data_IF_796751121370
#
_entry.id   IF_796751121370
#
_cell.length_a   1.000
_cell.length_b   1.000
_cell.length_c   1.000
_cell.angle_alpha   90.00
_cell.angle_beta   90.00
_cell.angle_gamma   90.00
#
_symmetry.space_group_name_H-M   'P 1'
#
loop_
_entity.id
_entity.type
_entity.pdbx_description
1 polymer ?
#
# COMPACT_ATOMS: atom_id res chain seq x y z
N UNK A 1 9.04 15.48 1.44
CA UNK A 1 7.60 14.52 1.57
C UNK A 1 7.71 12.87 2.11
N UNK A 2 7.24 12.56 3.46
CA UNK A 2 7.14 11.37 3.76
C UNK A 2 6.70 11.14 3.03
N UNK A 3 7.39 9.62 3.20
CA UNK A 3 6.51 7.73 2.16
C UNK A 3 6.37 7.16 3.01
N UNK A 4 5.01 6.55 3.22
CA UNK A 4 4.40 5.82 4.21
C UNK A 4 3.84 4.77 3.56
N UNK A 5 4.03 3.61 3.79
CA UNK A 5 3.57 2.08 3.25
C UNK A 5 2.80 1.75 4.52
N UNK A 6 1.52 1.79 4.26
CA UNK A 6 0.41 0.86 5.23
C UNK A 6 -0.09 -0.49 4.71
N UNK A 7 0.22 -1.62 5.04
CA UNK A 7 -0.34 -2.79 3.46
C UNK A 7 -0.30 -4.00 4.24
N UNK A 8 -1.48 -5.09 3.87
CA UNK A 8 -1.31 -6.38 4.88
C UNK A 8 -0.71 -7.49 3.81
N UNK A 9 -0.52 -8.22 4.59
CA UNK A 9 0.23 -9.45 3.92
C UNK A 9 0.05 -10.84 4.38
N UNK A 10 -0.06 -12.33 3.76
CA UNK A 10 -0.17 -13.18 4.66
C UNK A 10 1.58 -13.76 5.85
N UNK A 11 1.49 -14.41 6.51
CA UNK A 11 2.29 -14.57 7.38
C UNK A 11 3.63 -15.55 6.45
N UNK A 12 3.73 -15.71 5.63
CA UNK A 12 4.99 -15.81 4.42
C UNK A 12 5.05 -14.49 3.79
N UNK A 13 4.62 -13.44 3.89
CA UNK A 13 4.92 -12.39 3.22
C UNK A 13 4.39 -11.83 1.94
N UNK A 14 3.28 -12.88 1.28
CA UNK A 14 2.08 -12.71 0.02
C UNK A 14 1.18 -10.94 0.04
N UNK A 15 0.98 -10.23 -0.40
CA UNK A 15 0.37 -9.39 -0.55
C UNK A 15 -1.18 -9.63 -1.28
N UNK A 16 -1.19 -10.51 -1.77
CA UNK A 16 -2.51 -11.31 -2.97
C UNK A 16 -1.80 -12.89 -3.72
N UNK A 17 -2.67 -13.45 -3.94
CA UNK A 17 -2.50 -14.74 -4.87
C UNK A 17 -2.02 -14.32 -5.88
N UNK A 18 -1.56 -15.32 -6.72
CA UNK A 18 -0.68 -15.33 -7.90
C UNK A 18 -1.79 -14.96 -9.19
N UNK A 19 -3.39 -14.53 -9.26
CA UNK A 19 -4.14 -13.67 -10.09
C UNK A 19 -4.68 -12.78 -9.40
N UNK A 20 -4.02 -12.35 -8.39
CA UNK A 20 -4.44 -11.00 -7.92
C UNK A 20 -5.47 -11.08 -6.48
N UNK A 21 -6.16 -12.23 -6.32
CA UNK A 21 -7.13 -12.79 -5.07
C UNK A 21 -6.19 -11.69 -3.94
N UNK A 22 -7.70 -11.55 -3.06
CA UNK A 22 -7.33 -10.56 -1.97
C UNK A 22 -8.54 -11.04 -1.03
N UNK A 23 -9.09 -12.34 -1.15
CA UNK A 23 -10.55 -12.19 0.02
C UNK A 23 -10.25 -13.25 1.45
N UNK A 24 -8.71 -13.77 1.02
CA UNK A 24 -8.14 -14.04 2.38
C UNK A 24 -8.19 -13.47 3.04
N UNK A 25 -8.25 -11.84 2.93
CA UNK A 25 -7.91 -11.22 4.09
C UNK A 25 -9.32 -10.70 4.70
N UNK A 26 -10.12 -11.28 4.41
CA UNK A 26 -11.73 -11.18 5.17
C UNK A 26 -11.80 -12.30 6.02
N UNK A 27 -10.98 -13.71 5.47
CA UNK A 27 -11.34 -14.68 5.89
C UNK A 27 -10.74 -15.33 6.77
N UNK A 28 -9.35 -15.30 6.67
CA UNK A 28 -7.65 -15.46 7.63
C UNK A 28 -8.39 -15.62 9.11
N UNK A 29 -8.69 -14.41 9.38
CA UNK A 29 -8.74 -13.85 10.89
C UNK A 29 -9.85 -14.55 11.39
N UNK A 30 -10.13 -14.66 12.82
CA UNK A 30 -11.45 -14.96 13.46
C UNK A 30 -12.77 -13.99 13.00
N UNK A 31 -13.36 -14.11 12.73
CA UNK A 31 -15.08 -13.80 11.42
C UNK A 31 -15.67 -13.53 12.73
N UNK A 32 -15.93 -13.92 13.79
CA UNK A 32 -16.99 -13.64 15.09
C UNK A 32 -17.11 -13.04 16.33
N UNK A 33 -15.81 -12.11 16.16
CA UNK A 33 -15.34 -11.11 17.13
C UNK A 33 -15.33 -9.91 16.40
N UNK A 34 -16.45 -8.92 17.57
CA UNK A 34 -16.50 -7.80 17.18
C UNK A 34 -14.80 -6.85 17.87
N UNK A 35 -14.18 -6.61 16.69
CA UNK A 35 -12.87 -5.37 16.76
C UNK A 35 -13.59 -4.30 17.46
N UNK A 36 -14.58 -3.65 17.58
CA UNK A 36 -14.97 -2.49 17.90
C UNK A 36 -13.92 -1.08 17.12
N UNK A 37 -13.11 -0.18 18.08
CA UNK A 37 -12.65 0.78 17.43
C UNK A 37 -11.41 0.41 16.07
N UNK A 38 -10.99 -0.99 16.38
CA UNK A 38 -10.00 -1.73 15.69
C UNK A 38 -10.20 -2.57 14.57
N UNK A 39 -11.57 -2.19 13.70
CA UNK A 39 -12.20 -2.62 12.70
C UNK A 39 -11.36 -2.39 11.44
N UNK A 40 -10.93 -1.01 11.41
CA UNK A 40 -10.21 -0.52 10.15
C UNK A 40 -8.55 -0.80 10.10
N UNK A 41 -8.32 -1.27 11.56
CA UNK A 41 -6.82 -1.19 11.43
C UNK A 41 -5.98 -0.37 12.07
N UNK A 42 -6.87 0.76 11.96
CA UNK A 42 -6.32 2.37 11.66
C UNK A 42 -6.07 2.79 10.23
N UNK A 43 -6.76 2.22 9.34
CA UNK A 43 -6.42 2.23 8.09
C UNK A 43 -7.11 3.70 7.32
N UNK A 44 -8.29 4.01 8.24
CA UNK A 44 -8.70 5.43 7.76
C UNK A 44 -8.07 6.51 8.77
N UNK A 45 -7.57 6.09 9.64
CA UNK A 45 -6.97 7.35 10.54
C UNK A 45 -5.45 7.78 9.36
N UNK A 46 -4.86 6.62 9.23
CA UNK A 46 -4.06 6.96 7.70
C UNK A 46 -4.04 7.37 6.74
N UNK A 47 -5.04 7.20 5.66
CA UNK A 47 -5.62 7.81 4.84
C UNK A 47 -6.46 9.32 5.00
N UNK A 48 -6.74 9.70 5.83
CA UNK A 48 -6.66 10.91 6.80
C UNK A 48 -5.77 11.81 6.28
N UNK A 49 -4.43 10.70 7.03
CA UNK A 49 -3.46 11.73 6.73
C UNK A 49 -2.41 12.13 6.19
N UNK A 50 -2.58 11.59 4.54
CA UNK A 50 -1.99 11.72 3.58
C UNK A 50 -2.58 12.47 2.58
N UNK A 51 -1.35 13.12 1.83
CA UNK A 51 -1.96 14.31 0.51
C UNK A 51 -2.13 13.63 -0.18
N UNK A 52 -1.21 12.42 -0.94
CA UNK A 52 -1.72 11.47 -1.74
C UNK A 52 -1.38 10.48 -2.02
N UNK A 53 -1.71 9.27 -2.62
CA UNK A 53 -1.18 8.29 -3.06
C UNK A 53 -0.73 7.68 -4.38
N UNK A 54 0.16 6.66 -4.13
CA UNK A 54 1.41 6.04 -5.38
C UNK A 54 1.36 4.76 -5.22
N UNK A 55 1.00 4.37 -6.29
CA UNK A 55 0.76 2.74 -6.55
C UNK A 55 1.12 2.22 -8.09
N UNK A 56 1.22 0.98 -8.29
CA UNK A 56 1.67 0.51 -9.37
C UNK A 56 0.69 0.05 -10.23
N UNK A 57 1.25 -0.24 -11.64
CA UNK A 57 -0.07 -0.95 -12.44
C UNK A 57 -0.77 -1.60 -11.95
N UNK A 58 -0.63 -2.81 -11.63
CA UNK A 58 -1.05 -3.89 -10.95
C UNK A 58 -2.36 -3.82 -9.91
N UNK A 59 -1.83 -2.41 -9.09
CA UNK A 59 -2.57 -2.30 -7.64
C UNK A 59 -4.11 -1.67 -8.68
N UNK A 60 -3.29 -0.26 -9.49
CA UNK A 60 -4.22 0.16 -10.33
C UNK A 60 -5.44 -0.38 -11.17
N UNK A 61 -4.98 -2.03 -11.44
CA UNK A 61 -5.79 -2.70 -12.66
C UNK A 61 -6.76 -3.26 -11.71
N UNK A 62 -6.45 -3.65 -10.00
CA UNK A 62 -7.08 -4.33 -9.54
C UNK A 62 -8.32 -3.03 -9.03
N UNK A 63 -7.94 -2.42 -8.83
CA UNK A 63 -8.78 -1.21 -8.27
C UNK A 63 -10.08 -1.07 -9.37
N UNK A 64 -9.53 -0.95 -10.34
CA UNK A 64 -10.17 -1.12 -11.38
C UNK A 64 -11.33 -1.86 -11.37
N UNK A 65 -11.20 -3.19 -11.02
CA UNK A 65 -11.74 -4.54 -11.31
C UNK A 65 -12.79 -4.44 -10.05
N UNK A 66 -12.79 -3.51 -9.19
CA UNK A 66 -13.42 -3.56 -8.31
C UNK A 66 -15.28 -2.83 -8.48
N UNK A 67 -14.53 -2.11 -9.72
CA UNK A 67 -16.05 -0.95 -10.49
C UNK A 67 -16.82 -0.44 -9.36
N UNK A 68 -16.00 0.19 -8.20
CA UNK A 68 -16.82 1.13 -7.49
C UNK A 68 -17.38 2.14 -7.83
N UNK A 69 -18.25 2.20 -6.97
CA UNK A 69 -19.60 3.60 -6.81
C UNK A 69 -18.86 4.44 -6.56
N UNK A 70 -19.16 6.03 -7.04
CA UNK A 70 -18.75 7.02 -6.17
C UNK A 70 -18.93 7.13 -4.98
N UNK A 71 -19.73 6.41 -4.24
CA UNK A 71 -20.10 6.32 -2.75
C UNK A 71 -19.37 5.30 -2.13
N UNK A 72 -18.77 4.50 -2.96
CA UNK A 72 -17.74 2.91 -2.23
C UNK A 72 -16.35 3.80 -2.62
N UNK A 73 -15.75 5.21 -3.16
CA UNK A 73 -14.60 5.46 -2.78
C UNK A 73 -13.98 5.66 -1.71
N UNK A 74 -13.05 4.70 -1.45
CA UNK A 74 -12.40 4.99 -0.02
C UNK A 74 -11.16 6.21 0.21
N UNK A 75 -10.81 6.45 -0.88
CA UNK A 75 -9.55 7.47 -1.21
C UNK A 75 -10.14 8.82 -1.02
N UNK A 76 -11.12 9.39 -0.66
CA UNK A 76 -12.11 10.81 -0.95
C UNK A 76 -11.55 11.33 -1.71
N UNK A 77 -10.90 12.42 -1.59
CA UNK A 77 -10.23 13.50 -2.74
C UNK A 77 -8.94 13.56 -2.77
N UNK A 78 -8.26 12.76 -2.54
CA UNK A 78 -6.69 12.34 -2.13
C UNK A 78 -5.97 12.54 -3.61
N UNK A 79 -5.01 12.67 -3.93
CA UNK A 79 -4.77 12.60 -5.28
C UNK A 79 -4.13 11.18 -5.46
N UNK A 80 -4.35 10.30 -6.47
CA UNK A 80 -3.78 8.99 -6.47
C UNK A 80 -2.82 8.61 -7.79
N UNK A 81 -1.92 8.90 -7.87
CA UNK A 81 -0.53 8.25 -9.29
C UNK A 81 -0.30 6.96 -9.13
N UNK A 82 -0.81 6.69 -10.97
CA UNK A 82 -0.46 5.04 -10.97
C UNK A 82 0.83 5.38 -11.60
N UNK A 83 1.90 4.45 -11.46
CA UNK A 83 3.29 4.25 -11.66
C UNK A 83 3.04 3.09 -13.48
N UNK A 84 3.35 3.58 -14.43
CA UNK A 84 3.31 2.86 -15.33
C UNK A 84 4.40 3.26 -16.73
N UNK A 85 4.75 2.45 -17.60
CA UNK A 85 5.60 2.51 -18.81
C UNK A 85 4.88 2.40 -19.68
N UNK A 86 4.06 1.22 -19.48
CA UNK A 86 3.31 0.76 -21.07
C UNK A 86 1.86 1.09 -21.04
N UNK A 87 1.43 1.55 -19.88
CA UNK A 87 0.05 1.68 -20.43
C UNK A 87 0.12 3.61 -20.40
N UNK A 88 -1.26 3.46 -21.38
CA UNK A 88 -1.33 4.87 -21.97
C UNK A 88 -2.11 5.24 -21.46
N UNK A 89 -3.27 5.05 -21.39
CA UNK A 89 -4.99 5.24 -20.61
C UNK A 89 -5.18 4.22 -18.86
N UNK A 90 -5.82 5.47 -18.32
CA UNK A 90 -6.41 5.33 -17.19
C UNK A 90 -7.81 4.07 -17.28
N UNK A 91 -7.95 3.19 -16.95
CA UNK A 91 -9.15 2.01 -17.26
C UNK A 91 -10.41 3.23 -17.06
N UNK A 92 -11.76 2.70 -17.32
CA UNK A 92 -13.00 3.87 -18.02
C UNK A 92 -13.34 4.22 -16.21
N UNK A 93 -13.10 2.93 -15.27
CA UNK A 93 -14.03 3.00 -14.40
C UNK A 93 -12.96 3.63 -13.16
N UNK A 94 -11.64 4.40 -13.61
CA UNK A 94 -10.74 5.09 -12.75
C UNK A 94 -10.43 6.71 -12.98
N UNK A 95 -11.26 6.91 -14.93
CA UNK A 95 -10.76 8.05 -14.98
C UNK A 95 -10.78 9.29 -14.26
N UNK A 96 -10.54 10.46 -14.11
CA UNK A 96 -10.35 11.54 -13.41
C UNK A 96 -10.63 11.30 -11.78
N UNK A 97 -9.75 10.05 -11.72
CA UNK A 97 -9.58 9.64 -10.58
C UNK A 97 -8.13 9.20 -10.44
N UNK A 98 -7.58 8.61 -11.12
CA UNK A 98 -5.99 8.22 -11.20
C UNK A 98 -5.61 9.26 -12.05
N UNK A 99 -4.44 9.34 -12.18
CA UNK A 99 -3.43 10.14 -13.36
C UNK A 99 -2.39 8.98 -13.48
N UNK A 100 -1.81 8.70 -14.79
CA UNK A 100 -0.43 7.84 -14.86
C UNK A 100 0.69 8.81 -14.76
N UNK A 101 1.71 8.19 -14.24
CA UNK A 101 3.02 8.80 -14.57
C UNK A 101 4.01 7.66 -15.27
N UNK A 102 4.71 7.61 -15.56
CA UNK A 102 6.01 6.74 -16.93
C UNK A 102 7.33 7.43 -16.36
N UNK A 103 7.75 8.46 -15.33
CA UNK A 103 9.12 8.95 -14.92
C UNK A 103 9.94 7.75 -14.02
N UNK A 104 10.68 8.41 -13.59
CA UNK A 104 11.33 8.02 -12.20
C UNK A 104 10.54 8.49 -10.94
N UNK A 105 10.71 7.42 -9.80
CA UNK A 105 10.02 7.84 -8.55
C UNK A 105 10.75 9.01 -8.21
N UNK A 106 11.72 9.06 -7.98
CA UNK A 106 12.63 10.39 -7.66
C UNK A 106 12.32 11.61 -8.24
N UNK A 107 11.80 11.71 -9.44
CA UNK A 107 11.77 13.04 -10.18
C UNK A 107 10.25 13.00 -9.26
N UNK A 108 9.66 11.84 -9.61
CA UNK A 108 7.84 12.58 -9.44
C UNK A 108 7.84 12.62 -7.85
N UNK A 109 8.34 12.31 -6.93
CA UNK A 109 8.78 12.70 -5.46
C UNK A 109 9.06 14.18 -5.65
N UNK A 110 10.20 14.88 -5.78
CA UNK A 110 10.66 15.78 -5.92
C UNK A 110 9.56 17.01 -7.01
N UNK A 111 8.89 16.64 -7.76
CA UNK A 111 7.49 17.36 -8.24
C UNK A 111 6.31 17.50 -7.43
N UNK A 112 6.14 16.65 -6.28
CA UNK A 112 5.31 16.35 -5.85
C UNK A 112 5.14 17.29 -4.73
N UNK A 113 6.75 17.57 -3.90
CA UNK A 113 7.38 18.06 -2.84
C UNK A 113 6.96 19.69 -3.07
N UNK A 114 7.35 20.15 -4.43
CA UNK A 114 7.28 21.52 -4.96
C UNK A 114 6.04 22.23 -5.27
N UNK A 115 4.75 20.99 -5.29
CA UNK A 115 3.76 20.97 -5.81
C UNK A 115 3.41 21.24 -4.38
N UNK A 116 3.86 21.37 -3.36
CA UNK A 116 3.11 21.51 -1.58
C UNK A 116 2.78 20.10 -1.04
N UNK A 117 2.98 18.80 -1.56
CA UNK A 117 2.53 17.85 -1.34
C UNK A 117 3.73 17.38 0.33
N UNK A 118 3.41 16.58 1.33
CA UNK A 118 4.26 16.77 2.77
C UNK A 118 3.82 15.36 2.64
N UNK A 119 3.03 14.35 2.33
CA UNK A 119 3.02 13.22 2.71
C UNK A 119 2.26 12.21 1.98
N UNK A 120 2.82 10.87 1.72
CA UNK A 120 2.39 10.00 0.38
C UNK A 120 2.34 8.53 1.05
N UNK A 121 1.19 8.26 0.24
CA UNK A 121 0.90 6.57 0.71
C UNK A 121 1.54 5.92 -0.55
N UNK A 122 2.45 4.83 -0.34
CA UNK A 122 3.05 4.24 -1.34
C UNK A 122 2.76 2.21 -1.31
N UNK A 123 1.67 2.21 -2.27
CA UNK A 123 1.26 0.94 -2.34
C UNK A 123 1.53 0.44 -3.76
N UNK A 124 1.69 -0.96 -3.35
CA UNK A 124 1.81 -2.41 -4.37
C UNK A 124 3.27 -2.71 -4.43
N UNK A 125 3.33 -4.16 -3.86
CA UNK A 125 4.74 -4.41 -3.69
C UNK A 125 6.09 -4.19 -4.64
N UNK A 126 5.78 -4.30 -6.10
CA UNK A 126 6.67 -3.66 -6.87
C UNK A 126 6.96 -2.27 -6.54
N UNK A 127 6.00 -1.10 -6.38
CA UNK A 127 5.85 0.21 -5.88
C UNK A 127 6.73 0.72 -4.72
N UNK A 128 7.01 -0.31 -3.95
CA UNK A 128 7.43 -0.19 -2.18
C UNK A 128 8.56 -0.61 -2.78
N UNK A 129 8.89 -1.80 -3.49
CA UNK A 129 9.72 -2.21 -3.41
C UNK A 129 11.57 -1.31 -4.40
N UNK A 130 10.72 -0.26 -5.03
CA UNK A 130 11.11 0.84 -5.95
C UNK A 130 11.37 1.80 -5.43
N UNK A 131 10.59 2.03 -4.57
CA UNK A 131 10.69 3.28 -3.45
C UNK A 131 11.96 2.90 -2.30
N UNK A 132 12.07 1.72 -1.86
CA UNK A 132 12.82 1.41 -1.18
C UNK A 132 14.29 1.32 -1.84
N UNK A 133 14.44 1.01 -2.77
CA UNK A 133 15.53 0.93 -3.52
C UNK A 133 16.06 2.47 -3.94
N UNK A 134 14.67 2.94 -3.72
CA UNK A 134 15.48 4.91 -4.37
C UNK A 134 15.75 5.42 -3.23
N UNK A 135 15.64 4.54 -1.72
CA UNK A 135 16.23 5.55 -0.90
C UNK A 135 15.12 6.18 -0.18
N UNK A 136 13.89 5.80 -0.39
CA UNK A 136 12.63 7.37 -0.55
C UNK A 136 11.72 6.60 0.51
N UNK A 137 11.44 5.87 0.91
CA UNK A 137 10.35 5.12 2.12
C UNK A 137 10.46 5.96 3.47
N UNK A 138 10.15 6.14 4.32
CA UNK A 138 10.38 6.76 5.88
C UNK A 138 9.78 5.65 6.72
N UNK A 139 8.16 5.31 6.52
CA UNK A 139 7.63 4.25 7.21
C UNK A 139 6.92 3.31 6.81
N UNK A 140 7.03 2.34 7.57
CA UNK A 140 6.41 0.67 7.29
C UNK A 140 5.03 0.51 8.04
N UNK A 141 4.20 0.07 7.72
CA UNK A 141 3.26 -0.62 8.58
C UNK A 141 2.97 -1.64 7.74
N UNK A 142 2.73 -2.84 8.31
CA UNK A 142 2.63 -4.37 8.09
C UNK A 142 1.50 -4.88 8.74
N UNK A 143 0.16 -5.39 8.17
CA UNK A 143 -0.64 -6.10 8.98
C UNK A 143 -0.78 -7.50 8.23
N UNK A 144 -0.07 -8.32 9.57
CA UNK A 144 0.04 -9.95 9.11
C UNK A 144 -1.52 -10.52 9.22
N UNK A 145 -1.44 -11.52 8.15
CA UNK A 145 -2.72 -12.16 8.50
C UNK A 145 -2.57 -13.87 8.86
N UNK A 146 -3.02 -14.34 10.13
CA UNK A 146 -3.12 -15.40 10.01
C UNK A 146 -3.16 -16.77 9.61
N UNK A 147 -2.32 -16.59 8.12
CA UNK A 147 -2.45 -17.32 7.12
C UNK A 147 -1.45 -17.44 6.13
N UNK A 148 -1.00 -18.43 5.74
CA UNK A 148 0.05 -19.20 4.77
C UNK A 148 -0.44 -19.19 3.46
N UNK A 149 0.03 -18.24 2.40
CA UNK A 149 -0.63 -18.42 1.05
C UNK A 149 0.28 -20.03 0.20
N UNK A 150 1.46 -19.85 0.57
CA UNK A 150 2.24 -21.33 0.09
C UNK A 150 3.30 -20.46 -1.10
N UNK A 151 2.51 -19.40 -1.92
CA UNK A 151 2.52 -18.94 -3.16
C UNK A 151 1.97 -17.78 -3.68
N UNK A 152 2.29 -16.98 -3.92
CA UNK A 152 1.72 -15.02 -4.15
C UNK A 152 2.61 -14.21 -5.13
N UNK A 153 2.01 -12.99 -5.09
CA UNK A 153 2.34 -11.88 -5.12
C UNK A 153 3.64 -11.43 -3.81
N UNK A 154 4.69 -11.23 -4.02
CA UNK A 154 5.59 -11.16 -2.82
C UNK A 154 5.13 -9.42 -2.13
N UNK A 155 5.35 -9.36 -0.63
CA UNK A 155 5.12 -7.85 -0.72
C UNK A 155 6.62 -7.14 -1.25
N UNK A 156 7.92 -7.80 -0.72
CA UNK A 156 8.79 -7.44 -1.50
C UNK A 156 9.76 -8.01 -2.45
N UNK A 157 10.08 -7.27 -3.86
CA UNK A 157 10.97 -7.67 -4.95
C UNK A 157 12.77 -7.66 -4.35
N UNK A 158 13.48 -7.99 -5.17
CA UNK A 158 14.24 -7.85 -5.04
C UNK A 158 15.08 -6.33 -4.36
N UNK A 159 15.62 -6.05 -2.93
CA UNK A 159 16.19 -4.99 -2.61
C UNK A 159 17.40 -5.20 -2.60
N UNK A 160 18.34 -4.15 -3.11
CA UNK A 160 19.29 -3.90 -4.10
C UNK A 160 20.86 -3.72 -2.64
N UNK A 161 20.02 -3.39 -1.87
CA UNK A 161 20.99 -2.95 -0.19
C UNK A 161 20.05 -3.25 0.79
N UNK A 162 20.71 -3.14 1.93
CA UNK A 162 20.08 -3.84 3.34
C UNK A 162 19.89 -2.43 3.54
N UNK A 163 18.37 -2.59 4.07
CA UNK A 163 17.46 -1.36 5.06
C UNK A 163 17.18 -2.25 6.17
N UNK A 164 17.38 -1.23 7.20
CA UNK A 164 17.40 -1.57 8.37
C UNK A 164 16.01 -0.40 9.32
N UNK A 165 15.39 -1.45 10.32
CA UNK A 165 14.07 -1.20 10.37
C UNK A 165 14.09 -0.56 11.94
N UNK A 166 14.00 0.47 12.69
CA UNK A 166 13.69 0.74 13.65
C UNK A 166 12.86 0.97 14.32
N UNK A 167 12.30 1.40 15.92
CA UNK A 167 11.73 1.93 16.42
C UNK A 167 9.96 1.83 16.41
N UNK A 168 10.30 0.14 16.39
CA UNK A 168 9.39 -1.02 16.45
C UNK A 168 8.18 -0.98 17.28
N UNK A 169 6.89 -0.56 16.50
CA UNK A 169 5.74 -0.57 17.27
C UNK A 169 5.19 -1.92 17.04
N UNK A 170 3.95 -2.77 17.65
CA UNK A 170 3.41 -4.09 17.83
C UNK A 170 2.11 -4.11 18.22
N UNK A 171 1.04 -4.60 17.38
CA UNK A 171 -0.22 -4.27 17.76
C UNK A 171 -1.10 -5.83 17.24
N UNK A 172 -1.36 -6.57 18.75
CA UNK A 172 -2.41 -7.89 18.22
C UNK A 172 -3.41 -7.52 18.58
N UNK A 173 -4.27 -7.77 17.50
CA UNK A 173 -5.75 -7.89 17.28
C UNK A 173 -6.65 -9.28 17.77
N UNK A 174 -7.84 -8.61 18.13
CA UNK A 174 -9.03 -9.93 18.72
C UNK A 174 -8.99 -11.12 17.49
N UNK A 175 -8.90 -10.52 16.28
CA UNK A 175 -8.83 -11.92 14.90
C UNK A 175 -7.57 -12.17 14.73
N UNK A 176 -6.57 -12.59 15.20
CA UNK A 176 -4.97 -13.16 15.32
C UNK A 176 -4.42 -12.36 14.22
N UNK A 177 -4.84 -11.07 13.57
CA UNK A 177 -3.98 -10.23 12.71
C UNK A 177 -2.42 -9.25 13.79
N UNK A 178 -1.79 -9.80 13.19
CA UNK A 178 -0.89 -8.57 14.12
C UNK A 178 -0.29 -7.89 13.34
N UNK A 179 -0.35 -6.16 13.80
CA UNK A 179 0.28 -4.83 13.06
C UNK A 179 1.73 -5.05 13.66
N UNK A 180 2.36 -4.47 12.31
CA UNK A 180 3.63 -3.71 13.34
C UNK A 180 4.27 -2.62 12.27
N UNK A 181 4.70 -1.58 12.77
CA UNK A 181 5.15 -0.31 12.44
C UNK A 181 6.54 -0.27 12.76
N UNK A 182 6.98 0.49 11.71
CA UNK A 182 8.54 0.41 11.83
C UNK A 182 9.13 2.27 10.99
N UNK A 183 10.09 2.54 11.75
CA UNK A 183 10.72 3.47 11.12
C UNK A 183 11.80 2.84 10.50
N UNK A 184 11.93 3.49 8.75
CA UNK A 184 12.92 2.98 8.14
C UNK A 184 14.51 4.04 7.98
N UNK A 185 15.18 3.26 8.33
CA UNK A 185 17.16 3.69 8.25
C UNK A 185 17.60 3.29 7.16
N UNK A 186 18.17 4.11 5.92
CA UNK A 186 18.99 3.54 4.84
C UNK A 186 20.17 4.18 5.65
N UNK A 187 21.08 2.69 5.08
CA UNK A 187 22.75 3.20 5.49
C UNK A 187 23.41 3.53 4.85
#
# INVERSE_FOLDING_TARGET
>A
MKCSVFIATSADGYIATIDGGIDWLETSGKTDIDLGDGTDMGFNSFIASVDCMIMGRGCMEKLASFNLTPEQWPYGTIRIIALSRSVKEVPGSLKGKVELHSGDVSTLVSELETAGFKKAYIDGGATITSFLNAKLINEITITQAPILLGNGKPLFGLINHEVKLKDAKATVFGNDFIQVKYEVSYL
#
